data_IF_413245975119
#
_entry.id   IF_413245975119
#
_cell.length_a   1.000
_cell.length_b   1.000
_cell.length_c   1.000
_cell.angle_alpha   90.00
_cell.angle_beta   90.00
_cell.angle_gamma   90.00
#
_symmetry.space_group_name_H-M   'P 1'
#
loop_
_entity.id
_entity.type
_entity.pdbx_description
1 polymer ?
#
# COMPACT_ATOMS: atom_id res chain seq x y z
N UNK A 1 -12.40 -0.12 -15.38
CA UNK A 1 -12.39 -0.57 -13.79
C UNK A 1 -12.67 1.03 -13.21
N UNK A 2 -11.96 2.35 -13.43
CA UNK A 2 -12.49 3.65 -12.77
C UNK A 2 -12.45 4.49 -13.74
N UNK A 3 -12.47 4.61 -15.10
CA UNK A 3 -13.13 4.72 -16.60
C UNK A 3 -14.48 4.55 -16.48
N UNK A 4 -15.30 3.26 -15.77
CA UNK A 4 -16.48 2.60 -15.98
C UNK A 4 -17.47 3.32 -15.24
N UNK A 5 -17.27 4.14 -14.44
CA UNK A 5 -17.71 4.46 -13.23
C UNK A 5 -17.93 5.60 -13.03
N UNK A 6 -18.67 6.62 -12.09
CA UNK A 6 -18.85 8.09 -11.74
C UNK A 6 -18.39 7.96 -10.37
N UNK A 7 -18.41 7.10 -9.94
CA UNK A 7 -18.03 6.53 -8.26
C UNK A 7 -16.34 7.18 -8.17
N UNK A 8 -15.90 7.26 -7.27
CA UNK A 8 -14.50 7.68 -6.93
C UNK A 8 -14.12 5.88 -6.59
N UNK A 9 -12.44 5.99 -6.86
CA UNK A 9 -12.24 4.04 -6.72
C UNK A 9 -11.11 4.61 -5.79
N UNK A 10 -10.81 3.74 -5.02
CA UNK A 10 -9.57 3.82 -4.45
C UNK A 10 -8.99 2.60 -3.76
N UNK A 11 -7.58 2.30 -3.70
CA UNK A 11 -7.13 1.21 -3.21
C UNK A 11 -6.66 1.23 -2.17
N UNK A 12 -7.10 -0.36 -1.44
CA UNK A 12 -6.32 -0.42 -0.23
C UNK A 12 -5.37 -1.79 -0.39
N UNK A 13 -4.15 -1.59 0.34
CA UNK A 13 -2.89 -2.42 -0.14
C UNK A 13 -2.26 -2.70 1.21
N UNK A 14 -1.17 -3.47 1.09
CA UNK A 14 -0.33 -3.57 2.05
C UNK A 14 1.24 -3.25 1.93
N UNK A 15 1.96 -2.71 2.70
CA UNK A 15 3.32 -1.83 2.50
C UNK A 15 4.76 -2.78 1.64
N UNK A 16 4.25 -3.83 1.63
CA UNK A 16 4.71 -4.75 0.50
C UNK A 16 4.79 -6.35 0.60
N UNK A 17 5.04 -6.95 -0.06
CA UNK A 17 5.31 -8.58 0.10
C UNK A 17 6.48 -8.95 0.09
N UNK A 18 6.46 -10.38 0.95
CA UNK A 18 7.82 -10.79 1.32
C UNK A 18 9.08 -10.17 2.02
N UNK A 19 10.42 -10.05 1.21
CA UNK A 19 11.37 -9.44 1.32
C UNK A 19 11.14 -7.91 0.48
N UNK A 20 10.30 -7.84 -0.47
CA UNK A 20 10.48 -6.84 -0.92
C UNK A 20 9.97 -5.43 -0.33
N UNK A 21 9.70 -5.61 1.36
CA UNK A 21 9.45 -4.25 1.89
C UNK A 21 10.12 -4.88 3.74
N UNK A 22 11.78 -4.82 3.25
CA UNK A 22 12.11 -4.58 4.75
C UNK A 22 13.20 -2.73 5.09
N UNK A 23 12.81 -2.25 5.98
CA UNK A 23 13.76 -1.02 6.40
C UNK A 23 13.11 0.38 5.47
N UNK A 24 14.19 0.55 4.87
CA UNK A 24 13.98 1.75 4.46
C UNK A 24 13.62 1.79 2.87
N UNK A 25 13.73 0.24 2.16
CA UNK A 25 13.42 0.18 1.26
C UNK A 25 12.13 0.38 1.12
N UNK A 26 11.39 -0.36 2.00
CA UNK A 26 9.72 -0.04 2.29
C UNK A 26 9.16 1.04 1.69
N UNK A 27 9.41 2.36 1.99
CA UNK A 27 9.00 3.88 1.45
C UNK A 27 9.36 3.71 0.30
N UNK A 28 10.66 3.25 -0.27
CA UNK A 28 10.61 3.55 -1.97
C UNK A 28 9.89 2.86 -2.71
N UNK A 29 9.43 1.26 -2.18
CA UNK A 29 8.68 0.64 -2.94
C UNK A 29 7.26 1.10 -3.54
N UNK A 30 6.61 1.25 -1.53
CA UNK A 30 5.53 1.49 -1.74
C UNK A 30 4.90 3.20 -2.33
N UNK A 31 6.25 3.88 -2.19
CA UNK A 31 6.32 5.53 -2.66
C UNK A 31 6.11 5.24 -5.11
N UNK A 32 6.75 4.27 -4.80
CA UNK A 32 6.80 3.91 -6.20
C UNK A 32 5.52 3.53 -6.90
N UNK A 33 4.73 2.68 -5.95
CA UNK A 33 3.42 1.75 -6.13
C UNK A 33 2.84 2.77 -6.76
N UNK A 34 2.19 3.81 -5.63
CA UNK A 34 1.66 4.61 -5.45
C UNK A 34 1.13 5.79 -6.85
N UNK A 35 2.63 6.35 -6.93
CA UNK A 35 3.07 7.45 -7.73
C UNK A 35 2.54 6.33 -9.32
N UNK A 36 3.21 5.27 -9.22
CA UNK A 36 2.42 4.69 -10.93
C UNK A 36 0.63 4.29 -10.26
N UNK A 37 0.36 4.12 -9.52
CA UNK A 37 -1.11 3.89 -10.07
C UNK A 37 -1.50 5.38 -9.76
N UNK A 38 -1.44 6.84 -8.91
CA UNK A 38 -1.83 8.19 -9.36
C UNK A 38 -1.68 8.50 -10.53
N UNK A 39 -0.54 7.93 -11.18
CA UNK A 39 -0.09 8.83 -12.30
C UNK A 39 -1.01 8.10 -14.01
N UNK A 40 -1.29 6.83 -13.63
CA UNK A 40 -1.70 5.99 -14.76
C UNK A 40 -3.12 6.11 -14.64
N UNK A 41 -3.80 6.75 -13.25
CA UNK A 41 -5.36 6.31 -12.85
C UNK A 41 -5.89 7.60 -12.14
N UNK A 42 -7.48 8.12 -12.27
CA UNK A 42 -7.69 8.82 -11.65
C UNK A 42 -7.62 8.95 -9.79
N UNK A 43 -7.57 7.59 -9.35
CA UNK A 43 -7.45 7.04 -8.06
C UNK A 43 -6.11 8.25 -6.84
N UNK A 44 -6.98 8.39 -6.18
CA UNK A 44 -5.91 9.41 -4.97
C UNK A 44 -6.31 9.08 -3.93
N UNK A 45 -7.46 7.89 -3.40
CA UNK A 45 -6.91 7.58 -1.93
C UNK A 45 -6.93 6.21 -1.43
N UNK A 46 -5.69 5.96 -0.82
CA UNK A 46 -5.16 5.03 -0.66
C UNK A 46 -5.13 4.83 0.33
N UNK A 47 -5.35 3.23 1.26
CA UNK A 47 -5.34 2.54 2.51
C UNK A 47 -4.62 1.89 2.48
N UNK A 48 -3.18 2.23 3.14
CA UNK A 48 -2.16 0.80 3.67
C UNK A 48 -2.47 -0.14 4.89
N UNK A 49 -2.43 -1.19 4.99
CA UNK A 49 -2.14 -1.95 5.82
C UNK A 49 -0.95 -1.96 6.05
N UNK A 50 -0.62 -1.57 7.20
CA UNK A 50 0.62 -1.35 7.56
C UNK A 50 1.82 -2.85 8.13
N UNK A 51 1.23 -3.51 7.66
CA UNK A 51 2.00 -4.94 7.68
C UNK A 51 2.02 -5.27 6.46
N UNK A 52 3.41 -6.14 6.05
CA UNK A 52 3.49 -6.63 4.89
C UNK A 52 2.71 -8.07 4.77
N UNK A 53 2.51 -8.13 3.61
CA UNK A 53 2.06 -10.07 3.13
C UNK A 53 3.35 -11.01 3.27
N UNK A 54 3.12 -12.07 4.32
CA UNK A 54 3.95 -12.74 3.56
C UNK A 54 3.56 -14.10 2.91
N UNK A 55 3.62 -14.41 1.93
CA UNK A 55 2.90 -15.22 0.82
C UNK A 55 3.48 -16.81 0.76
N UNK A 56 4.35 -16.90 1.61
CA UNK A 56 4.79 -17.93 1.95
C UNK A 56 4.77 -18.82 2.80
N UNK A 57 4.08 -19.71 3.46
CA UNK A 57 4.19 -20.46 4.83
C UNK A 57 3.31 -19.84 6.01
N UNK A 58 2.38 -18.91 5.51
CA UNK A 58 1.40 -18.67 6.89
C UNK A 58 0.13 -18.55 6.65
N UNK A 59 -1.26 -18.88 7.24
CA UNK A 59 -2.43 -18.66 6.52
C UNK A 59 -2.66 -17.08 6.31
N UNK A 60 -3.98 -16.69 5.87
CA UNK A 60 -4.50 -15.20 5.66
C UNK A 60 -4.61 -14.50 7.27
N UNK A 61 -5.23 -15.79 8.25
CA UNK A 61 -5.14 -15.19 9.58
C UNK A 61 -3.93 -14.99 10.21
N UNK A 62 -3.01 -15.36 10.00
CA UNK A 62 -2.02 -15.37 10.67
C UNK A 62 -1.31 -14.07 10.22
N UNK A 63 -1.31 -13.70 8.52
CA UNK A 63 -0.82 -12.96 8.03
C UNK A 63 -1.27 -11.47 8.49
N UNK A 64 -2.19 -11.41 9.33
CA UNK A 64 -2.87 -10.22 10.09
C UNK A 64 -2.02 -10.09 11.72
N UNK A 65 -1.56 -10.85 12.02
CA UNK A 65 -1.13 -11.07 13.20
C UNK A 65 0.54 -11.08 13.58
N UNK A 66 1.08 -11.91 12.76
CA UNK A 66 2.51 -12.09 12.46
C UNK A 66 3.15 -11.17 11.98
N UNK A 67 3.21 -10.60 10.80
CA UNK A 67 4.21 -9.74 10.42
C UNK A 67 3.91 -8.18 11.08
N UNK A 68 5.00 -7.55 11.64
CA UNK A 68 5.09 -6.47 12.56
C UNK A 68 4.55 -5.24 11.88
N UNK A 69 3.64 -4.40 12.59
CA UNK A 69 3.74 -3.03 12.17
C UNK A 69 4.28 -2.13 11.92
N UNK A 70 4.55 -1.41 10.63
CA UNK A 70 5.86 -1.00 10.78
C UNK A 70 5.02 0.52 10.55
N UNK A 71 5.25 1.55 10.87
CA UNK A 71 5.27 3.33 11.39
C UNK A 71 5.83 3.41 9.94
N UNK A 72 5.08 3.72 8.69
CA UNK A 72 5.63 4.90 7.60
C UNK A 72 4.76 5.98 7.49
N UNK A 73 5.52 6.71 7.82
CA UNK A 73 5.27 8.53 8.24
C UNK A 73 4.83 8.79 7.14
N UNK A 74 3.33 9.40 7.20
CA UNK A 74 2.40 10.03 6.31
C UNK A 74 3.47 10.57 5.09
N UNK A 75 2.84 10.74 3.37
CA UNK A 75 4.00 11.16 2.79
C UNK A 75 2.85 11.64 1.63
N UNK A 76 2.73 12.96 1.10
CA UNK A 76 2.62 13.45 0.03
C UNK A 76 3.26 12.99 -1.39
N UNK A 77 2.73 12.57 -2.46
CA UNK A 77 2.96 12.59 -3.56
C UNK A 77 2.22 13.61 -4.22
N UNK A 78 2.06 14.50 -4.47
CA UNK A 78 1.61 15.95 -5.28
C UNK A 78 0.42 16.17 -4.32
N UNK A 79 -1.03 16.09 -5.29
CA UNK A 79 -1.99 15.21 -4.87
C UNK A 79 -2.67 14.10 -4.72
N UNK A 80 -1.70 13.36 -4.17
CA UNK A 80 -2.06 12.10 -3.41
C UNK A 80 -1.47 12.17 -2.45
N UNK A 81 -2.28 11.24 -1.49
CA UNK A 81 -1.78 10.94 -0.08
C UNK A 81 -2.03 9.56 0.28
N UNK A 82 -1.44 9.26 1.17
CA UNK A 82 -1.79 7.39 1.33
C UNK A 82 -1.35 7.41 2.98
N UNK A 83 -2.23 6.80 3.69
CA UNK A 83 -2.21 6.87 4.82
C UNK A 83 -1.94 5.06 5.22
N UNK A 84 -1.11 5.02 6.71
CA UNK A 84 -0.68 3.89 7.26
C UNK A 84 -2.09 3.30 8.19
N UNK A 85 -3.09 2.24 7.95
CA UNK A 85 -3.92 1.84 9.10
C UNK A 85 -3.03 0.59 9.52
#
# INVERSE_FOLDING_TARGET
>A
MSANTNVPVTVKCRIGVDELSGGPKTKFYLGNFVHKVSTLSPTRHFIVHSRKALLGGISPADNRRIPPLTTIAYSNLGNTSYYCL
#
